data_IF_214801705496
#
_entry.id   IF_214801705496
#
_cell.length_a   1.000
_cell.length_b   1.000
_cell.length_c   1.000
_cell.angle_alpha   90.00
_cell.angle_beta   90.00
_cell.angle_gamma   90.00
#
_symmetry.space_group_name_H-M   'P 1'
#
loop_
_entity.id
_entity.type
_entity.pdbx_description
1 polymer ?
#
# COMPACT_ATOMS: atom_id res chain seq x y z
N UNK A 1 -5.74 0.10 -8.06
CA UNK A 1 -4.53 -0.72 -7.86
C UNK A 1 -3.60 -1.31 -8.59
N UNK A 2 -4.13 -2.61 -8.98
CA UNK A 2 -2.99 -3.38 -9.72
C UNK A 2 -2.62 -2.55 -11.50
N UNK A 3 -3.66 -1.85 -11.87
CA UNK A 3 -3.14 -1.00 -13.45
C UNK A 3 -2.55 0.16 -12.41
N UNK A 4 -2.25 0.57 -12.00
CA UNK A 4 -1.41 1.48 -10.97
C UNK A 4 -0.07 0.86 -10.85
N UNK A 5 0.25 0.13 -10.25
CA UNK A 5 1.28 -0.66 -10.50
C UNK A 5 1.76 -1.28 -11.19
N UNK A 6 1.06 -1.41 -12.01
CA UNK A 6 1.47 -1.99 -13.90
C UNK A 6 2.18 -0.88 -14.26
N UNK A 7 1.37 0.09 -14.26
CA UNK A 7 2.19 1.47 -14.76
C UNK A 7 3.23 2.02 -14.52
N UNK A 8 3.95 1.98 -13.32
CA UNK A 8 5.02 2.34 -12.41
C UNK A 8 6.01 1.28 -12.82
N UNK A 9 6.05 0.45 -12.53
CA UNK A 9 6.98 -0.97 -13.42
C UNK A 9 8.26 0.19 -14.23
N UNK A 10 9.66 0.17 -14.48
CA UNK A 10 10.12 -0.94 -13.22
C UNK A 10 10.06 -0.44 -11.93
N UNK A 11 9.90 0.92 -11.63
CA UNK A 11 9.61 1.40 -9.92
C UNK A 11 8.32 0.94 -9.02
N UNK A 12 8.65 0.66 -7.97
CA UNK A 12 7.51 0.33 -7.05
C UNK A 12 6.77 1.59 -7.15
N UNK A 13 4.73 1.11 -7.41
CA UNK A 13 4.06 2.38 -7.07
C UNK A 13 3.65 2.08 -5.28
N UNK A 14 3.40 3.19 -4.72
CA UNK A 14 2.29 2.84 -3.37
C UNK A 14 0.96 4.02 -3.77
N UNK A 15 0.41 3.94 -2.45
CA UNK A 15 -0.43 4.69 -2.01
C UNK A 15 -1.45 4.61 -1.07
N UNK A 16 -2.24 4.95 -0.97
CA UNK A 16 -3.16 5.29 0.72
C UNK A 16 -4.91 4.38 0.26
N UNK A 17 -4.87 3.72 1.37
CA UNK A 17 -6.70 3.11 1.10
C UNK A 17 -7.45 3.93 2.68
N UNK A 18 -8.30 3.80 2.02
CA UNK A 18 -9.71 4.41 2.72
C UNK A 18 -10.81 3.70 2.79
N UNK A 19 -11.46 4.00 3.71
CA UNK A 19 -13.01 3.06 3.50
C UNK A 19 -13.55 3.58 4.89
N UNK A 20 -14.91 2.29 5.18
CA UNK A 20 -15.53 1.93 6.30
C UNK A 20 -15.31 0.58 6.89
N UNK A 21 -15.78 0.54 8.04
CA UNK A 21 -16.09 -0.52 8.52
C UNK A 21 -15.16 -1.73 8.16
N UNK A 22 -13.95 -1.64 8.15
CA UNK A 22 -13.36 -2.45 7.87
C UNK A 22 -12.66 -3.09 6.59
N UNK A 23 -13.60 -2.17 5.84
CA UNK A 23 -13.74 -2.61 4.45
C UNK A 23 -12.80 -1.25 3.43
N UNK A 24 -11.57 -1.54 2.22
CA UNK A 24 -11.17 -0.75 1.59
C UNK A 24 -12.07 0.10 0.27
N UNK A 25 -12.81 0.90 0.49
CA UNK A 25 -13.82 1.83 -0.60
C UNK A 25 -13.04 2.74 -1.43
N UNK A 26 -12.17 3.20 -0.64
CA UNK A 26 -11.48 3.94 -2.11
C UNK A 26 -10.17 4.13 -1.89
N UNK A 27 -9.15 3.90 -3.26
CA UNK A 27 -7.66 3.94 -3.67
C UNK A 27 -7.04 5.22 -3.93
N UNK A 28 -6.00 5.69 -3.68
CA UNK A 28 -5.47 6.85 -3.76
C UNK A 28 -4.07 6.90 -4.22
N UNK A 29 -3.77 6.55 -5.18
CA UNK A 29 -2.61 6.73 -5.63
C UNK A 29 -1.70 7.82 -5.61
N UNK A 30 -0.58 7.68 -5.45
CA UNK A 30 0.65 8.50 -4.78
C UNK A 30 1.76 8.11 -5.67
N UNK A 31 2.53 9.61 -5.87
CA UNK A 31 4.10 9.23 -6.45
C UNK A 31 4.68 8.52 -5.35
N UNK A 32 5.64 7.39 -6.25
CA UNK A 32 6.96 7.05 -5.82
C UNK A 32 8.23 8.50 -6.03
N UNK A 33 8.13 9.07 -4.73
CA UNK A 33 9.42 10.11 -5.03
C UNK A 33 10.68 9.94 -5.17
N UNK A 34 11.15 8.36 -5.06
CA UNK A 34 12.40 7.79 -4.67
C UNK A 34 12.58 7.07 -6.54
N UNK A 35 11.46 7.33 -6.92
CA UNK A 35 11.83 6.31 -8.17
C UNK A 35 12.65 5.13 -8.06
N UNK A 36 12.65 4.46 -7.18
CA UNK A 36 13.49 3.38 -6.59
C UNK A 36 12.41 2.33 -6.86
N UNK A 37 12.80 0.68 -7.42
CA UNK A 37 12.14 -0.54 -7.67
C UNK A 37 12.39 -1.61 -6.83
N UNK A 38 12.80 -1.30 -5.14
CA UNK A 38 12.55 -1.89 -3.84
C UNK A 38 12.79 -0.76 -3.00
N UNK A 39 12.30 0.38 -2.79
CA UNK A 39 11.48 1.24 -1.62
C UNK A 39 10.78 2.51 -2.49
N UNK A 40 9.68 2.90 -1.93
CA UNK A 40 9.21 4.03 -1.90
C UNK A 40 9.50 4.84 -1.08
N UNK A 41 8.97 6.30 -1.08
CA UNK A 41 8.17 7.53 -0.15
C UNK A 41 7.35 8.61 -0.99
N UNK A 42 6.22 9.05 -0.25
CA UNK A 42 5.81 9.66 -0.61
C UNK A 42 5.87 10.90 -0.23
N UNK A 43 5.23 12.25 -1.02
CA UNK A 43 5.15 13.69 -0.37
C UNK A 43 4.43 14.06 0.41
N UNK A 44 5.06 14.82 0.86
CA UNK A 44 4.52 15.03 2.51
C UNK A 44 2.94 16.00 2.12
N UNK A 45 3.08 16.76 1.19
CA UNK A 45 2.32 17.72 0.72
C UNK A 45 1.07 16.85 0.39
N UNK A 46 1.14 15.87 -1.04
CA UNK A 46 0.31 15.30 -1.39
C UNK A 46 -0.79 13.68 -0.42
N UNK A 47 0.66 13.94 1.01
CA UNK A 47 -0.24 13.16 1.62
C UNK A 47 -1.28 14.02 2.32
N UNK A 48 -1.25 15.03 2.76
CA UNK A 48 -2.44 16.24 3.52
C UNK A 48 -2.99 16.74 2.41
N UNK A 49 -3.12 16.84 1.29
CA UNK A 49 -3.87 16.52 0.11
C UNK A 49 -4.97 15.48 0.58
N UNK A 50 -4.72 14.19 0.57
CA UNK A 50 -5.18 13.06 0.63
C UNK A 50 -5.96 12.45 1.57
N UNK A 51 -5.44 13.25 3.04
CA UNK A 51 -5.98 13.30 4.00
C UNK A 51 -7.03 14.14 3.94
N UNK A 52 -6.82 15.43 3.53
CA UNK A 52 -7.91 16.40 3.40
C UNK A 52 -9.33 15.37 2.63
N UNK A 53 -8.89 14.69 1.43
CA UNK A 53 -9.61 14.41 0.87
C UNK A 53 -10.70 12.93 1.77
N UNK A 54 -9.71 12.29 2.45
CA UNK A 54 -10.66 10.94 2.86
C UNK A 54 -11.96 11.90 4.10
N UNK A 55 -11.57 12.78 4.91
CA UNK A 55 -12.24 13.49 5.56
C UNK A 55 -12.99 13.46 5.09
N UNK A 56 -13.08 14.55 4.00
CA UNK A 56 -14.49 14.93 3.33
C UNK A 56 -15.21 14.15 2.92
N UNK A 57 -14.55 12.52 2.92
CA UNK A 57 -15.53 11.47 2.43
C UNK A 57 -15.95 10.72 3.57
N UNK A 58 -16.26 10.85 5.02
CA UNK A 58 -16.23 10.75 6.26
C UNK A 58 -15.54 8.82 6.00
N UNK A 59 -14.45 8.74 5.71
CA UNK A 59 -13.98 7.24 5.48
C UNK A 59 -12.47 7.52 6.46
N UNK A 60 -12.27 6.56 7.03
CA UNK A 60 -10.99 6.50 7.47
C UNK A 60 -9.54 5.65 6.84
N UNK A 61 -8.75 6.37 7.58
CA UNK A 61 -7.06 5.90 6.84
C UNK A 61 -7.47 4.48 7.22
N UNK A 62 -7.34 3.45 6.29
CA UNK A 62 -7.04 1.90 7.05
C UNK A 62 -5.97 0.67 6.23
N UNK A 63 -5.43 1.59 4.90
CA UNK A 63 -4.15 0.80 4.22
C UNK A 63 -3.16 1.93 4.27
N UNK A 64 -1.91 0.82 3.54
CA UNK A 64 -0.99 1.52 2.35
C UNK A 64 -1.23 0.06 1.89
N UNK A 65 -0.79 0.46 0.14
CA UNK A 65 -0.35 -0.57 -0.53
C UNK A 65 0.93 -0.09 -1.24
N UNK A 66 1.81 -1.25 -1.44
CA UNK A 66 2.98 -0.73 -2.66
C UNK A 66 3.21 -1.79 -3.61
N UNK A 67 3.75 -1.51 -4.63
CA UNK A 67 4.17 -2.89 -5.23
C UNK A 67 5.76 -3.33 -5.01
N UNK A 68 6.03 -4.55 -5.23
CA UNK A 68 7.44 -4.82 -5.27
C UNK A 68 7.66 -5.58 -7.01
N UNK A 69 8.32 -4.68 -7.95
CA UNK A 69 8.47 -5.31 -9.53
C UNK A 69 8.83 -6.64 -9.48
N UNK A 70 9.82 -7.27 -8.74
CA UNK A 70 10.47 -8.33 -9.26
C UNK A 70 10.65 -9.38 -7.83
N UNK A 71 10.11 -8.79 -6.13
CA UNK A 71 10.84 -9.58 -5.12
C UNK A 71 8.88 -9.84 -5.52
N UNK A 72 8.56 -10.99 -4.38
CA UNK A 72 7.28 -11.73 -3.45
C UNK A 72 6.62 -10.87 -2.97
N UNK A 73 5.05 -11.02 -2.61
CA UNK A 73 4.52 -10.34 -2.01
C UNK A 73 4.47 -9.89 -0.71
N UNK A 74 5.46 -10.15 -0.03
CA UNK A 74 5.86 -10.38 1.28
C UNK A 74 6.34 -8.49 2.14
N UNK A 75 6.32 -8.62 2.86
CA UNK A 75 6.82 -7.54 3.36
C UNK A 75 8.56 -7.19 3.52
N UNK A 76 9.04 -6.46 2.82
CA UNK A 76 10.74 -6.25 3.15
C UNK A 76 11.42 -5.83 4.15
N UNK A 77 12.78 -6.32 4.60
CA UNK A 77 13.14 -5.50 5.88
C UNK A 77 12.37 -4.06 5.92
N UNK A 78 13.01 -2.85 4.67
CA UNK A 78 12.56 -1.45 5.01
C UNK A 78 11.14 -1.35 4.69
N UNK A 79 10.34 -2.34 4.26
CA UNK A 79 9.11 -2.10 4.89
C UNK A 79 8.70 -2.25 6.38
N UNK A 80 9.19 -3.42 7.02
CA UNK A 80 8.93 -3.72 8.02
C UNK A 80 9.66 -2.69 9.07
N UNK A 81 10.72 -2.10 8.84
CA UNK A 81 12.03 -1.42 9.66
C UNK A 81 10.88 0.28 9.90
N UNK A 82 10.45 0.66 8.45
CA UNK A 82 10.62 2.30 8.39
C UNK A 82 9.29 2.06 8.91
N UNK A 83 7.96 1.21 8.55
CA UNK A 83 6.81 1.68 8.85
C UNK A 83 6.40 2.53 10.32
N UNK A 84 5.80 3.40 10.34
CA UNK A 84 5.44 4.07 11.28
C UNK A 84 3.41 3.74 11.33
N UNK A 85 2.99 3.01 10.53
CA UNK A 85 1.61 3.18 10.88
C UNK A 85 0.96 1.66 11.10
N UNK A 86 1.25 1.09 11.95
CA UNK A 86 1.00 -0.26 12.74
C UNK A 86 -0.52 -0.65 13.20
N UNK A 87 -1.55 0.38 13.21
CA UNK A 87 -2.75 0.22 13.13
C UNK A 87 -2.76 -0.12 11.61
N UNK A 88 -2.80 -0.01 10.51
CA UNK A 88 -3.21 -0.28 9.25
C UNK A 88 -3.18 -1.38 8.27
N UNK A 89 -3.97 -1.78 7.41
CA UNK A 89 -3.06 -2.81 6.58
C UNK A 89 -2.22 -2.69 5.49
N UNK A 90 -0.85 -3.34 5.36
CA UNK A 90 0.12 -3.12 4.35
C UNK A 90 -0.18 -4.14 3.20
N UNK A 91 -1.13 -3.86 2.44
CA UNK A 91 -1.09 -4.43 0.99
C UNK A 91 0.29 -4.74 -0.16
N UNK A 92 0.46 -5.53 -0.78
CA UNK A 92 1.88 -6.17 -1.45
C UNK A 92 1.29 -6.59 -2.65
N UNK A 93 1.51 -5.97 -4.10
CA UNK A 93 1.13 -6.46 -4.96
C UNK A 93 2.40 -6.93 -5.48
N UNK A 94 2.98 -8.10 -5.42
CA UNK A 94 4.17 -8.68 -6.39
C UNK A 94 3.50 -8.93 -7.68
N UNK A 95 5.03 -8.43 -8.60
CA UNK A 95 5.01 -8.83 -10.10
C UNK A 95 6.15 -9.77 -10.32
N UNK A 96 6.17 -10.40 -9.69
CA UNK A 96 7.43 -11.23 -9.68
C UNK A 96 7.50 -12.53 -10.08
N UNK A 97 6.02 -12.93 -10.47
CA UNK A 97 5.49 -13.93 -11.49
C UNK A 97 4.58 -13.41 -13.01
N UNK A 98 4.15 -14.47 -13.79
CA UNK A 98 3.27 -13.54 -14.58
C UNK A 98 1.67 -13.11 -14.24
N UNK A 99 1.41 -13.75 -13.03
CA UNK A 99 0.18 -13.56 -12.33
C UNK A 99 0.50 -12.31 -11.23
N UNK A 100 -0.45 -11.53 -11.27
CA UNK A 100 0.26 -10.54 -9.91
C UNK A 100 -0.09 -11.16 -8.82
N UNK A 101 0.88 -11.35 -7.28
CA UNK A 101 0.27 -11.32 -6.27
C UNK A 101 -0.33 -10.67 -5.49
N UNK A 102 -1.08 -11.00 -4.74
CA UNK A 102 -1.36 -9.72 -4.00
C UNK A 102 -1.95 -10.31 -2.38
N UNK A 103 -1.18 -9.74 -1.27
CA UNK A 103 -1.03 -10.36 0.13
C UNK A 103 -1.46 -9.24 1.03
N UNK A 104 -2.00 -8.98 1.96
CA UNK A 104 -1.66 -8.05 3.23
C UNK A 104 -1.71 -8.58 4.37
N UNK A 105 -0.58 -7.82 5.00
CA UNK A 105 0.02 -7.99 6.51
C UNK A 105 -0.47 -6.47 7.34
N UNK A 106 -0.74 -6.71 9.05
CA UNK A 106 -0.53 -5.94 9.36
C UNK A 106 1.46 -5.99 9.92
N UNK A 107 1.68 -4.42 10.30
CA UNK A 107 3.23 -4.50 10.50
C UNK A 107 2.92 -4.12 11.66
N UNK A 108 3.56 -4.98 13.15
CA UNK A 108 3.81 -4.45 14.76
C UNK A 108 4.94 -4.43 14.94
N UNK A 109 6.10 -3.52 15.22
CA UNK A 109 7.35 -3.18 15.46
C UNK A 109 8.24 -4.34 14.14
N UNK A 110 8.84 -5.28 14.68
CA UNK A 110 9.48 -6.12 13.99
C UNK A 110 8.58 -7.47 13.24
N UNK A 111 7.10 -7.71 14.00
CA UNK A 111 6.55 -8.68 13.69
C UNK A 111 5.32 -8.65 12.50
N UNK A 112 5.50 -9.73 11.62
CA UNK A 112 4.73 -9.59 10.39
C UNK A 112 3.20 -10.31 10.70
N UNK A 113 2.17 -9.93 10.46
CA UNK A 113 1.12 -10.74 10.87
C UNK A 113 0.20 -10.68 9.31
N UNK A 114 0.02 -12.09 8.43
CA UNK A 114 -0.83 -12.29 7.38
C UNK A 114 -2.12 -11.57 7.77
N UNK A 115 -2.73 -10.55 6.77
CA UNK A 115 -4.63 -10.27 6.89
C UNK A 115 -4.74 -11.45 5.71
N UNK A 116 -5.87 -11.73 6.06
CA UNK A 116 -6.94 -12.43 5.24
C UNK A 116 -7.80 -11.22 4.50
N UNK A 117 -7.53 -11.43 2.80
CA UNK A 117 -8.16 -10.74 2.13
C UNK A 117 -9.67 -10.92 1.85
N UNK A 118 -10.67 -10.49 1.47
CA UNK A 118 -12.04 -10.82 1.33
C UNK A 118 -12.29 -9.65 0.25
N UNK A 119 -12.85 -9.98 -0.66
CA UNK A 119 -13.27 -8.86 -2.20
C UNK A 119 -14.33 -9.06 -1.62
N UNK A 120 -15.12 -8.08 -1.70
CA UNK A 120 -17.21 -7.76 -1.71
C UNK A 120 -17.21 -7.51 -2.57
N UNK A 121 -18.14 -7.60 -3.37
CA UNK A 121 -19.31 -8.23 -4.65
C UNK A 121 -20.12 -6.27 -4.13
#
# INVERSE_FOLDING_TARGET
MISHCKRELPYEACGLLSGGNGIAETIWPMENVNRSSFSFSMDLNQIRHVFELIDRRNEDFIGIYHSHPTDSAYPSEGDITLNNYPEVGHLIISFASSTPELKCFQLTGKKVFPIQLKFVN
#
